data_IF_555372965729
#
_entry.id   IF_555372965729
#
_cell.length_a   1.000
_cell.length_b   1.000
_cell.length_c   1.000
_cell.angle_alpha   90.00
_cell.angle_beta   90.00
_cell.angle_gamma   90.00
#
_symmetry.space_group_name_H-M   'P 1'
#
loop_
_entity.id
_entity.type
_entity.pdbx_description
1 polymer ?
#
# COMPACT_ATOMS: atom_id res chain seq x y z
N UNK A 1 -19.63 -0.74 33.12
CA UNK A 1 -18.30 -1.35 33.47
C UNK A 1 -17.73 -1.38 31.85
N UNK A 2 -16.77 -0.63 32.09
CA UNK A 2 -15.73 -0.33 31.07
C UNK A 2 -14.31 -0.87 31.06
N UNK A 3 -14.37 -1.79 29.92
CA UNK A 3 -13.60 -2.49 29.74
C UNK A 3 -12.41 -2.19 28.94
N UNK A 4 -11.25 -1.84 29.46
CA UNK A 4 -9.81 -1.27 29.55
C UNK A 4 -9.69 -2.03 28.28
N UNK A 5 -8.74 -1.33 27.06
CA UNK A 5 -8.24 -2.21 26.22
C UNK A 5 -7.27 -2.77 26.81
N UNK A 6 -6.69 -4.08 26.63
CA UNK A 6 -5.42 -4.79 27.22
C UNK A 6 -4.02 -4.31 26.46
N UNK A 7 -3.15 -3.34 27.37
CA UNK A 7 -2.72 -2.31 26.80
C UNK A 7 -0.96 -3.55 26.96
N UNK A 8 -1.37 -4.37 27.50
CA UNK A 8 0.17 -5.23 27.37
C UNK A 8 0.16 -6.32 26.33
N UNK A 9 -1.09 -6.55 25.52
CA UNK A 9 -1.10 -7.49 23.78
C UNK A 9 -0.45 -6.12 22.73
N UNK A 10 -0.84 -4.59 23.32
CA UNK A 10 -0.57 -3.80 22.07
C UNK A 10 1.61 -3.64 22.57
N UNK A 11 2.06 -3.43 23.86
CA UNK A 11 3.29 -3.48 23.74
C UNK A 11 4.15 -4.83 23.22
N UNK A 12 3.68 -5.48 23.29
CA UNK A 12 4.39 -7.01 22.67
C UNK A 12 4.31 -7.33 20.94
N UNK A 13 3.67 -6.13 20.51
CA UNK A 13 3.59 -5.75 18.89
C UNK A 13 4.45 -4.57 18.72
N UNK A 14 4.71 -3.58 19.43
CA UNK A 14 5.42 -2.47 19.30
C UNK A 14 6.70 -2.53 19.48
N UNK A 15 7.34 -3.59 20.44
CA UNK A 15 8.61 -3.75 20.96
C UNK A 15 8.52 -5.09 20.25
N UNK A 16 9.33 -5.11 19.16
CA UNK A 16 9.76 -5.98 18.07
C UNK A 16 10.63 -7.40 19.00
N UNK A 17 10.52 -8.30 19.61
CA UNK A 17 11.05 -8.97 20.57
C UNK A 17 10.31 -10.34 19.28
N UNK A 18 10.60 -10.08 17.90
CA UNK A 18 10.52 -11.90 17.65
C UNK A 18 11.67 -12.44 17.71
N UNK A 19 11.75 -13.03 19.09
CA UNK A 19 12.72 -14.43 19.61
C UNK A 19 12.28 -15.38 18.84
N UNK A 20 13.47 -15.87 17.71
CA UNK A 20 13.23 -16.64 16.64
C UNK A 20 12.89 -18.25 16.93
N UNK A 21 11.48 -18.38 16.27
CA UNK A 21 11.03 -19.38 16.53
C UNK A 21 11.56 -20.41 15.38
N UNK A 22 12.16 -21.62 16.56
CA UNK A 22 12.52 -22.55 15.97
C UNK A 22 11.99 -23.26 14.53
N UNK A 23 12.86 -24.27 13.48
CA UNK A 23 12.14 -24.77 12.70
C UNK A 23 11.12 -25.59 12.91
N UNK A 24 9.61 -25.64 13.57
CA UNK A 24 8.96 -26.60 13.56
C UNK A 24 8.64 -27.09 12.03
N UNK A 25 8.02 -28.46 12.48
CA UNK A 25 8.30 -29.42 11.30
C UNK A 25 7.41 -28.87 9.73
N UNK A 26 7.73 -29.17 8.83
CA UNK A 26 6.72 -29.77 7.41
C UNK A 26 5.68 -30.22 7.72
N UNK A 27 3.98 -29.55 7.48
CA UNK A 27 3.20 -30.49 7.26
C UNK A 27 3.05 -31.70 6.32
N UNK A 28 2.61 -33.02 6.50
CA UNK A 28 2.79 -33.43 4.62
C UNK A 28 1.28 -33.54 5.26
N UNK A 29 1.32 -33.26 4.04
CA UNK A 29 -0.20 -33.17 2.86
C UNK A 29 -0.30 -34.50 2.12
N UNK A 30 -1.12 -35.40 2.42
CA UNK A 30 -1.50 -36.26 1.55
C UNK A 30 -2.95 -36.26 0.67
N UNK A 31 -2.99 -35.80 0.18
CA UNK A 31 -4.07 -35.79 -1.44
C UNK A 31 -5.38 -36.78 -0.81
N UNK A 32 -6.59 -36.41 -1.34
CA UNK A 32 -6.98 -36.86 -2.48
C UNK A 32 -9.05 -36.18 -2.80
N UNK A 33 -8.83 -35.95 -4.25
CA UNK A 33 -10.27 -35.99 -4.50
C UNK A 33 -11.22 -35.22 -4.46
N UNK A 34 -11.20 -34.11 -5.16
CA UNK A 34 -12.45 -33.88 -6.31
C UNK A 34 -12.78 -32.89 -7.94
N UNK A 35 -12.75 -33.41 -8.48
CA UNK A 35 -12.57 -32.45 -9.52
C UNK A 35 -13.49 -31.34 -9.42
N UNK A 36 -12.97 -30.23 -10.03
CA UNK A 36 -13.70 -29.35 -10.39
C UNK A 36 -12.82 -28.37 -11.68
N UNK A 37 -12.89 -28.72 -12.77
CA UNK A 37 -12.58 -28.04 -13.57
C UNK A 37 -12.34 -26.52 -13.54
N UNK A 38 -11.22 -26.06 -12.75
CA UNK A 38 -11.34 -24.36 -12.65
C UNK A 38 -10.41 -23.88 -13.86
N UNK A 39 -11.15 -23.37 -14.98
CA UNK A 39 -10.21 -22.94 -16.13
C UNK A 39 -10.02 -22.02 -15.48
N UNK A 40 -8.38 -22.26 -15.35
CA UNK A 40 -7.56 -20.99 -14.47
C UNK A 40 -7.18 -19.65 -15.72
N UNK A 41 -8.16 -19.45 -17.00
CA UNK A 41 -7.81 -18.78 -17.67
C UNK A 41 -8.36 -17.44 -17.39
N UNK A 42 -9.63 -17.63 -16.65
CA UNK A 42 -10.78 -16.53 -16.12
C UNK A 42 -10.03 -15.73 -14.83
N UNK A 43 -8.81 -16.42 -13.92
CA UNK A 43 -8.51 -15.14 -13.48
C UNK A 43 -6.96 -14.43 -14.11
N UNK A 44 -7.96 -14.01 -14.61
CA UNK A 44 -7.11 -12.46 -15.36
C UNK A 44 -7.43 -11.33 -14.95
N UNK A 45 -6.48 -10.95 -13.87
CA UNK A 45 -6.42 -9.50 -13.85
C UNK A 45 -6.61 -8.48 -14.83
N UNK A 46 -7.61 -8.30 -15.02
CA UNK A 46 -8.14 -7.80 -16.53
C UNK A 46 -7.02 -6.09 -16.57
N UNK A 47 -5.95 -6.38 -17.12
CA UNK A 47 -5.49 -4.95 -17.65
C UNK A 47 -4.48 -4.42 -16.02
N UNK A 48 -3.18 -5.19 -16.23
CA UNK A 48 -1.96 -4.21 -15.82
C UNK A 48 -1.43 -2.85 -16.16
N UNK A 49 -2.92 -2.15 -15.44
CA UNK A 49 -2.54 -0.52 -15.42
C UNK A 49 -0.80 -0.30 -15.36
N UNK A 50 -0.35 -0.64 -16.19
CA UNK A 50 1.21 0.16 -16.31
C UNK A 50 1.41 1.10 -15.59
N UNK A 51 1.78 1.26 -13.96
CA UNK A 51 2.08 2.38 -13.07
C UNK A 51 3.59 3.02 -13.69
N UNK A 52 3.40 4.12 -14.75
CA UNK A 52 4.53 4.41 -15.20
C UNK A 52 4.95 5.42 -13.94
N UNK A 53 6.14 5.05 -13.48
CA UNK A 53 6.96 5.98 -12.29
C UNK A 53 7.58 6.81 -13.25
N UNK A 54 7.64 8.16 -12.38
CA UNK A 54 8.21 9.46 -13.00
C UNK A 54 9.19 9.78 -12.00
N UNK A 55 9.97 10.08 -12.36
CA UNK A 55 11.48 10.94 -11.22
C UNK A 55 11.11 12.22 -11.71
N UNK A 56 11.10 12.93 -10.42
CA UNK A 56 10.99 14.42 -11.06
C UNK A 56 12.26 15.48 -10.05
N UNK A 57 13.10 15.90 -11.05
CA UNK A 57 13.81 17.26 -10.38
C UNK A 57 13.48 18.07 -10.10
N UNK A 58 13.47 18.45 -8.86
CA UNK A 58 12.31 19.98 -8.41
C UNK A 58 13.57 20.86 -7.39
N UNK A 59 13.59 21.97 -7.78
CA UNK A 59 13.92 23.08 -6.80
C UNK A 59 13.97 22.08 -5.55
N UNK A 60 14.97 22.87 -4.63
CA UNK A 60 14.90 22.53 -3.54
C UNK A 60 14.18 23.33 -2.66
N UNK A 61 13.68 24.90 -2.48
CA UNK A 61 12.53 25.52 -2.44
C UNK A 61 11.11 24.74 -2.79
N UNK A 62 10.68 24.53 -4.14
CA UNK A 62 9.65 23.39 -4.58
C UNK A 62 8.93 22.46 -3.99
N UNK A 63 10.37 21.77 -3.94
CA UNK A 63 10.14 20.29 -2.99
C UNK A 63 9.76 20.40 -1.45
N UNK A 64 10.20 21.58 -1.21
CA UNK A 64 10.29 21.90 0.00
C UNK A 64 8.86 22.06 0.86
N UNK A 65 8.50 23.45 -0.20
CA UNK A 65 7.20 23.65 -0.50
C UNK A 65 5.46 22.50 -1.28
N UNK A 66 6.16 21.56 -1.40
CA UNK A 66 5.38 20.78 -1.95
C UNK A 66 5.55 19.52 -0.53
N UNK A 67 6.16 19.61 -0.10
CA UNK A 67 6.30 18.66 1.20
C UNK A 67 5.32 19.30 1.96
N UNK A 68 5.43 20.40 2.18
CA UNK A 68 4.81 21.28 3.49
C UNK A 68 3.02 21.12 3.23
N UNK A 69 2.52 21.64 1.95
CA UNK A 69 1.68 21.66 1.50
C UNK A 69 0.89 19.73 1.44
N UNK A 70 1.51 18.56 0.72
CA UNK A 70 1.14 17.55 1.05
C UNK A 70 1.02 17.04 2.58
N UNK A 71 1.63 17.82 3.58
CA UNK A 71 1.32 17.23 5.40
C UNK A 71 0.29 18.01 5.43
N UNK A 72 -0.25 19.29 5.46
CA UNK A 72 -1.24 20.11 5.20
C UNK A 72 -2.43 19.47 5.10
N UNK A 73 -2.29 19.00 3.26
CA UNK A 73 -3.60 18.14 3.26
C UNK A 73 -3.85 16.71 3.35
N UNK A 74 -3.02 16.42 4.42
CA UNK A 74 -3.13 14.92 5.02
C UNK A 74 -2.65 13.86 3.67
N UNK A 75 -2.59 14.21 2.61
CA UNK A 75 -1.85 13.24 1.18
C UNK A 75 -0.40 13.35 1.52
N UNK A 76 -0.02 12.05 0.88
CA UNK A 76 1.28 11.69 0.24
C UNK A 76 1.66 12.78 -0.81
N UNK A 77 3.24 13.35 -0.87
CA UNK A 77 3.41 13.93 -1.75
C UNK A 77 3.20 13.53 -2.98
N UNK A 78 3.53 13.06 -3.95
CA UNK A 78 3.10 12.20 -5.07
C UNK A 78 1.13 12.29 -5.30
N UNK A 79 0.16 11.92 -4.33
CA UNK A 79 -0.78 12.09 -3.90
C UNK A 79 -1.53 13.65 -4.56
N UNK A 80 -0.82 14.65 -3.77
CA UNK A 80 -1.04 16.21 -3.79
C UNK A 80 -0.30 16.32 -5.23
N UNK A 81 0.59 15.91 -5.47
CA UNK A 81 1.71 16.36 -6.75
C UNK A 81 0.12 15.48 -7.86
N UNK A 82 -0.63 14.98 -7.82
CA UNK A 82 -1.52 14.48 -8.78
C UNK A 82 -2.63 15.15 -9.16
N UNK A 83 -2.90 15.40 -7.75
CA UNK A 83 -4.52 16.61 -7.30
C UNK A 83 -3.86 17.50 -8.01
N UNK A 84 -2.90 18.34 -7.82
CA UNK A 84 -2.22 19.77 -8.83
C UNK A 84 -2.32 19.47 -10.04
N UNK A 85 -1.55 18.11 -10.70
CA UNK A 85 -1.56 18.02 -12.18
C UNK A 85 -3.44 18.29 -12.92
N UNK A 86 -3.98 17.28 -12.34
CA UNK A 86 -5.25 17.28 -12.44
C UNK A 86 -5.96 18.56 -12.28
N UNK A 87 -5.91 19.01 -11.41
CA UNK A 87 -6.70 20.69 -11.39
C UNK A 87 -5.92 21.45 -12.63
N UNK A 88 -4.61 21.77 -12.96
CA UNK A 88 -4.40 22.66 -14.22
C UNK A 88 -4.48 22.06 -15.66
N UNK A 89 -4.43 20.54 -15.87
CA UNK A 89 -5.35 20.11 -16.36
C UNK A 89 -6.81 20.26 -17.17
N UNK A 90 -7.68 20.90 -15.91
CA UNK A 90 -8.98 21.36 -16.49
C UNK A 90 -8.91 22.74 -16.19
N UNK A 91 -8.05 23.19 -15.62
CA UNK A 91 -7.78 24.92 -15.68
C UNK A 91 -7.84 25.20 -17.31
N UNK A 92 -6.35 24.04 -17.89
CA UNK A 92 -6.13 24.24 -19.46
C UNK A 92 -7.08 24.13 -20.48
N UNK A 93 -8.36 23.19 -20.05
CA UNK A 93 -8.98 23.07 -20.90
C UNK A 93 -8.71 21.76 -21.99
N UNK A 94 -8.12 20.95 -21.58
CA UNK A 94 -7.67 20.04 -22.40
C UNK A 94 -9.53 18.75 -22.01
N UNK A 95 -10.04 19.34 -22.27
CA UNK A 95 -11.68 18.29 -22.44
C UNK A 95 -12.68 19.36 -23.37
#
# INVERSE_FOLDING_TARGET
MSKKPDMDKLKQFISGDISPIPPSEKPKTKSSGSSSKIKLSELSPQGKNKTIRLTLDLEPDTHAWLARAAKKTGQTKSGFLRTLLEKCRQDIGEL
#
